data_IF_613454429356
#
_entry.id   IF_613454429356
#
_cell.length_a   1.000
_cell.length_b   1.000
_cell.length_c   1.000
_cell.angle_alpha   90.00
_cell.angle_beta   90.00
_cell.angle_gamma   90.00
#
_symmetry.space_group_name_H-M   'P 1'
#
loop_
_entity.id
_entity.type
_entity.pdbx_description
1 polymer ?
#
# COMPACT_ATOMS: atom_id res chain seq x y z
N UNK A 1 -2.96 -5.47 -30.01
CA UNK A 1 -2.25 -6.43 -28.80
C UNK A 1 -3.34 -6.01 -27.42
N UNK A 2 -3.85 -7.85 -26.98
CA UNK A 2 -5.26 -7.60 -26.18
C UNK A 2 -4.48 -8.19 -24.56
N UNK A 3 -5.19 -8.81 -24.05
CA UNK A 3 -5.09 -9.42 -22.96
C UNK A 3 -3.77 -10.79 -22.56
N UNK A 4 -2.42 -10.23 -21.76
CA UNK A 4 -1.60 -11.18 -21.78
C UNK A 4 -1.47 -12.50 -20.33
N UNK A 5 -1.16 -13.42 -21.02
CA UNK A 5 -1.40 -14.61 -20.08
C UNK A 5 -0.27 -14.96 -19.47
N UNK A 6 0.98 -14.39 -20.07
CA UNK A 6 2.88 -14.18 -19.84
C UNK A 6 2.70 -16.00 -20.75
N UNK A 7 2.31 -15.99 -22.00
CA UNK A 7 2.21 -17.41 -22.61
C UNK A 7 1.79 -18.67 -22.07
N UNK A 8 0.60 -18.33 -21.63
CA UNK A 8 -0.36 -19.30 -20.67
C UNK A 8 0.10 -20.01 -19.29
N UNK A 9 1.35 -19.23 -18.97
CA UNK A 9 1.88 -19.31 -17.63
C UNK A 9 0.98 -18.82 -16.47
N UNK A 10 0.49 -17.78 -16.27
CA UNK A 10 -0.17 -17.36 -15.54
C UNK A 10 -1.38 -17.95 -15.07
N UNK A 11 -2.11 -18.38 -14.33
CA UNK A 11 -3.30 -18.69 -13.87
C UNK A 11 -4.57 -18.35 -13.53
N UNK A 12 -3.89 -16.71 -12.88
CA UNK A 12 -4.96 -16.12 -12.14
C UNK A 12 -5.11 -15.00 -12.84
N UNK A 13 -5.47 -13.59 -12.16
CA UNK A 13 -5.35 -12.43 -13.07
C UNK A 13 -4.13 -11.61 -12.08
N UNK A 14 -3.71 -10.40 -12.94
CA UNK A 14 -2.85 -9.58 -11.75
C UNK A 14 -2.85 -8.59 -11.53
N UNK A 15 -2.58 -8.48 -10.36
CA UNK A 15 -2.64 -6.51 -9.82
C UNK A 15 -1.90 -5.72 -10.46
N UNK A 16 -2.61 -4.32 -10.27
CA UNK A 16 -2.53 -3.28 -11.07
C UNK A 16 -0.78 -3.14 -9.99
N UNK A 17 -0.22 -3.23 -9.14
CA UNK A 17 1.58 -2.86 -8.06
C UNK A 17 1.91 -4.04 -8.16
N UNK A 18 2.70 -4.41 -9.62
CA UNK A 18 3.56 -4.96 -9.52
C UNK A 18 4.52 -4.53 -9.12
N UNK A 19 5.74 -5.19 -8.42
CA UNK A 19 7.49 -4.60 -8.12
C UNK A 19 8.54 -5.76 -8.97
N UNK A 20 9.35 -4.58 -9.54
CA UNK A 20 10.47 -4.99 -10.21
C UNK A 20 11.73 -4.75 -9.00
N UNK A 21 12.14 -5.98 -8.99
CA UNK A 21 13.55 -5.87 -8.17
C UNK A 21 14.41 -5.43 -9.51
N UNK A 22 15.30 -4.12 -8.97
CA UNK A 22 15.98 -3.79 -10.38
C UNK A 22 17.54 -4.32 -9.95
N UNK A 23 17.76 -4.86 -8.73
CA UNK A 23 19.21 -5.77 -8.94
C UNK A 23 19.02 -7.16 -9.79
N UNK A 24 17.61 -7.94 -9.38
CA UNK A 24 17.87 -9.08 -10.09
C UNK A 24 17.01 -9.23 -11.39
N UNK A 25 16.18 -7.95 -11.79
CA UNK A 25 15.24 -8.12 -12.65
C UNK A 25 13.83 -8.71 -12.83
N UNK A 26 13.76 -9.18 -11.56
CA UNK A 26 12.76 -10.00 -11.70
C UNK A 26 11.03 -9.19 -11.21
N UNK A 27 10.48 -9.71 -11.79
CA UNK A 27 8.84 -8.82 -11.55
C UNK A 27 8.11 -9.94 -10.90
N UNK A 28 7.85 -9.20 -9.52
CA UNK A 28 7.07 -9.77 -8.41
C UNK A 28 5.62 -9.24 -8.51
N UNK A 29 4.58 -10.09 -8.63
CA UNK A 29 3.13 -9.36 -9.07
C UNK A 29 2.46 -10.68 -8.27
N UNK A 30 1.06 -10.31 -7.48
CA UNK A 30 0.07 -10.80 -6.86
C UNK A 30 -0.95 -10.82 -7.78
N UNK A 31 -1.95 -11.28 -6.76
CA UNK A 31 -3.45 -11.43 -7.25
C UNK A 31 -4.23 -11.66 -5.77
N UNK A 32 -5.36 -11.36 -6.07
CA UNK A 32 -6.53 -12.14 -4.98
C UNK A 32 -7.98 -12.59 -5.28
N UNK A 33 -8.64 -13.80 -4.42
CA UNK A 33 -9.51 -13.77 -4.97
C UNK A 33 -10.98 -12.68 -4.41
N UNK A 34 -11.99 -13.05 -5.64
CA UNK A 34 -13.18 -12.78 -4.98
C UNK A 34 -14.49 -12.80 -4.28
N UNK A 35 -14.14 -13.95 -3.86
CA UNK A 35 -14.25 -15.36 -3.41
C UNK A 35 -14.24 -16.10 -2.70
N UNK A 36 -12.61 -16.84 -2.80
CA UNK A 36 -12.17 -17.58 -1.97
C UNK A 36 -10.90 -16.29 -0.91
N UNK A 37 -10.54 -17.19 0.12
CA UNK A 37 -9.54 -16.75 0.67
C UNK A 37 -8.25 -16.92 0.36
N UNK A 38 -7.63 -16.18 -0.18
CA UNK A 38 -6.20 -16.81 -1.58
C UNK A 38 -6.07 -15.48 -1.75
N UNK A 39 -4.67 -14.97 -1.81
CA UNK A 39 -3.62 -13.98 -1.97
C UNK A 39 -2.63 -15.11 -3.37
N UNK A 40 -2.51 -14.95 -4.44
CA UNK A 40 -1.55 -15.61 -5.35
C UNK A 40 -0.60 -14.37 -5.39
N UNK A 41 1.00 -15.22 -5.20
CA UNK A 41 2.06 -14.61 -5.49
C UNK A 41 3.04 -15.11 -6.51
N UNK A 42 3.39 -14.16 -7.68
CA UNK A 42 3.97 -14.81 -8.59
C UNK A 42 5.12 -14.23 -9.19
N UNK A 43 6.60 -15.04 -9.04
CA UNK A 43 7.56 -14.21 -9.38
C UNK A 43 8.27 -14.53 -10.87
N UNK A 44 8.31 -13.42 -11.95
CA UNK A 44 8.83 -13.85 -12.87
C UNK A 44 10.42 -12.84 -13.68
N UNK A 45 11.39 -14.03 -14.10
CA UNK A 45 12.47 -13.15 -14.40
C UNK A 45 12.18 -12.61 -15.71
N UNK A 46 13.80 -11.75 -16.69
CA UNK A 46 13.49 -10.55 -17.64
C UNK A 46 13.11 -11.27 -18.52
N UNK A 47 12.99 -12.77 -18.61
CA UNK A 47 12.72 -13.25 -20.08
C UNK A 47 10.99 -13.66 -20.05
N UNK A 48 10.43 -13.20 -19.08
CA UNK A 48 8.92 -13.77 -19.01
C UNK A 48 8.72 -15.16 -18.37
N UNK A 49 9.51 -15.43 -17.84
CA UNK A 49 9.36 -16.95 -17.33
C UNK A 49 8.69 -17.13 -15.82
N UNK A 50 7.70 -18.12 -15.89
CA UNK A 50 7.57 -17.81 -14.09
C UNK A 50 8.28 -18.82 -13.85
N UNK A 51 8.99 -18.22 -12.27
CA UNK A 51 10.06 -18.84 -11.16
C UNK A 51 9.30 -19.56 -10.17
N UNK A 52 8.40 -19.22 -9.92
CA UNK A 52 7.50 -19.42 -8.92
C UNK A 52 5.94 -19.45 -8.55
N UNK A 53 4.91 -19.38 -8.18
CA UNK A 53 3.72 -19.30 -8.13
C UNK A 53 3.56 -20.20 -6.69
N UNK A 54 2.91 -18.88 -5.64
CA UNK A 54 1.97 -19.38 -4.11
C UNK A 54 1.16 -18.97 -4.16
N UNK A 55 0.35 -19.88 -3.88
CA UNK A 55 -1.18 -19.13 -2.73
C UNK A 55 -1.09 -19.21 -1.25
N UNK A 56 -1.40 -17.86 -0.73
CA UNK A 56 -1.15 -17.90 0.85
C UNK A 56 -3.00 -17.50 1.10
N UNK A 57 -2.90 -18.02 1.98
CA UNK A 57 -4.34 -17.94 2.88
C UNK A 57 -4.36 -17.00 3.54
N UNK A 58 -5.35 -16.02 3.61
CA UNK A 58 -6.04 -15.07 4.05
C UNK A 58 -6.93 -15.23 5.01
N UNK A 59 -7.58 -14.09 5.97
CA UNK A 59 -8.38 -14.51 6.44
C UNK A 59 -10.16 -14.92 6.09
N UNK A 60 -10.51 -13.51 5.25
CA UNK A 60 -11.74 -13.80 4.25
C UNK A 60 -11.25 -13.34 2.67
N UNK A 61 -11.74 -13.44 1.53
CA UNK A 61 -11.82 -12.69 0.30
C UNK A 61 -11.48 -11.46 0.66
N UNK A 62 -10.54 -10.74 0.75
CA UNK A 62 -10.28 -9.26 0.55
C UNK A 62 -9.39 -8.56 -0.14
N UNK A 63 -9.94 -7.08 -0.30
CA UNK A 63 -9.00 -6.30 -1.46
C UNK A 63 -7.63 -5.83 -0.99
N UNK A 64 -6.63 -6.51 -1.88
CA UNK A 64 -5.42 -6.38 -1.23
C UNK A 64 -5.20 -5.50 -2.82
N UNK A 65 -5.06 -4.23 -2.21
CA UNK A 65 -4.46 -2.98 -2.98
C UNK A 65 -3.03 -3.28 -4.02
N UNK A 66 -2.36 -3.51 -2.74
CA UNK A 66 -0.84 -2.94 -2.60
C UNK A 66 0.60 -4.13 -2.17
N UNK A 67 1.41 -4.37 -2.43
CA UNK A 67 1.94 -5.28 -1.27
C UNK A 67 3.53 -5.04 -1.79
N UNK A 68 4.36 -5.77 -0.75
CA UNK A 68 5.84 -4.85 -0.75
C UNK A 68 7.09 -6.15 -0.73
N UNK A 69 7.84 -5.87 -1.32
CA UNK A 69 9.33 -6.91 -1.19
C UNK A 69 10.06 -6.33 -0.40
N UNK A 70 11.19 -6.97 0.01
CA UNK A 70 12.65 -6.78 0.23
C UNK A 70 13.50 -7.77 -0.48
N UNK A 71 14.89 -8.04 0.18
CA UNK A 71 15.63 -8.17 -0.72
C UNK A 71 15.58 -9.78 -0.11
N UNK A 72 14.84 -10.26 1.39
CA UNK A 72 14.84 -11.35 1.15
C UNK A 72 13.33 -11.97 1.58
N UNK A 73 12.26 -11.15 1.33
CA UNK A 73 10.89 -11.27 1.93
C UNK A 73 9.97 -10.71 0.74
N UNK A 74 8.69 -11.22 0.70
CA UNK A 74 7.69 -10.81 0.25
C UNK A 74 6.80 -10.80 1.40
N UNK A 75 6.22 -9.80 1.59
CA UNK A 75 5.21 -8.54 2.31
C UNK A 75 3.65 -8.66 2.00
N UNK A 76 2.53 -9.39 2.33
CA UNK A 76 1.24 -9.47 2.06
C UNK A 76 0.41 -8.63 2.74
N UNK A 77 -0.05 -8.13 2.86
CA UNK A 77 -0.96 -7.40 3.23
C UNK A 77 -2.99 -8.06 3.46
N UNK A 78 -3.10 -8.50 5.07
CA UNK A 78 -4.31 -9.07 4.64
C UNK A 78 -4.98 -7.56 5.38
N UNK A 79 -5.56 -6.86 4.98
CA UNK A 79 -6.74 -5.79 5.50
C UNK A 79 -7.82 -5.73 5.79
N UNK A 80 -8.93 -5.60 6.30
CA UNK A 80 -10.27 -5.51 6.24
C UNK A 80 -10.91 -4.56 5.38
N UNK A 81 -10.97 -4.74 4.14
CA UNK A 81 -11.66 -4.33 3.24
C UNK A 81 -12.40 -5.67 2.61
N UNK A 82 -13.29 -6.02 2.76
CA UNK A 82 -13.75 -7.17 2.63
C UNK A 82 -14.54 -7.32 0.92
N UNK A 83 -14.61 -8.95 0.41
CA UNK A 83 -14.94 -8.85 -0.92
C UNK A 83 -16.37 -9.20 -0.27
N UNK A 84 -17.49 -8.76 -1.10
CA UNK A 84 -18.91 -8.93 -0.20
C UNK A 84 -19.63 -9.37 -1.87
N UNK A 85 -19.21 -10.10 -2.54
CA UNK A 85 -20.25 -10.43 -3.81
C UNK A 85 -21.77 -10.42 -3.84
N UNK A 86 -22.07 -11.47 -2.86
CA UNK A 86 -23.38 -11.87 -2.87
C UNK A 86 -24.06 -10.58 -1.97
N UNK A 87 -23.86 -9.87 -1.10
CA UNK A 87 -24.63 -9.10 -0.69
C UNK A 87 -24.30 -7.52 -1.26
N UNK A 88 -23.24 -7.53 -2.15
CA UNK A 88 -23.56 -6.40 -3.05
C UNK A 88 -24.74 -6.26 -4.72
N UNK A 89 -24.88 -7.54 -4.63
CA UNK A 89 -25.83 -7.99 -5.37
C UNK A 89 -27.57 -7.71 -4.68
N UNK A 90 -27.31 -8.35 -3.77
CA UNK A 90 -28.71 -8.38 -3.27
C UNK A 90 -29.06 -7.06 -2.39
N UNK A 91 -28.14 -6.02 -2.30
CA UNK A 91 -28.22 -4.76 -1.53
C UNK A 91 -28.38 -3.58 -2.83
N UNK A 92 -27.78 -3.92 -4.08
CA UNK A 92 -27.46 -2.89 -4.33
C UNK A 92 -25.86 -2.15 -4.45
N UNK A 93 -25.24 -2.34 -3.94
CA UNK A 93 -23.99 -2.11 -3.12
C UNK A 93 -22.68 -2.14 -3.60
N UNK A 94 -21.54 -1.41 -3.49
CA UNK A 94 -20.22 -1.77 -3.92
C UNK A 94 -19.85 -3.24 -3.27
N UNK A 95 -18.89 -4.14 -4.31
CA UNK A 95 -18.43 -5.38 -3.79
C UNK A 95 -17.64 -5.05 -2.63
N UNK A 96 -17.42 -3.97 -2.06
CA UNK A 96 -15.87 -4.09 -1.23
C UNK A 96 -16.70 -2.97 0.10
N UNK A 97 -16.31 -4.05 1.26
CA UNK A 97 -17.22 -3.09 2.47
C UNK A 97 -15.79 -3.39 3.57
N UNK A 98 -15.51 -2.29 4.21
CA UNK A 98 -14.47 -1.90 5.19
C UNK A 98 -14.96 -2.15 7.00
N UNK A 99 -14.41 -3.47 6.89
CA UNK A 99 -15.18 -4.22 8.41
C UNK A 99 -13.76 -3.36 9.32
N UNK A 100 -14.70 -1.81 10.07
CA UNK A 100 -14.02 -1.72 11.02
C UNK A 100 -13.52 -2.35 12.80
N UNK A 101 -14.29 -3.13 12.79
CA UNK A 101 -13.95 -4.58 13.77
C UNK A 101 -13.13 -6.13 13.76
N UNK A 102 -12.76 -5.71 11.91
CA UNK A 102 -11.70 -6.74 11.51
C UNK A 102 -10.51 -6.31 11.41
N UNK A 103 -9.86 -7.73 11.84
CA UNK A 103 -8.06 -7.83 11.83
C UNK A 103 -7.56 -7.36 10.94
N UNK A 104 -6.25 -6.21 10.97
CA UNK A 104 -5.15 -6.16 9.89
C UNK A 104 -4.07 -6.77 10.55
N UNK A 105 -3.39 -7.81 9.72
CA UNK A 105 -2.07 -8.05 9.58
C UNK A 105 -1.42 -8.36 8.50
N UNK A 106 -0.28 -8.30 8.95
CA UNK A 106 0.90 -8.01 7.82
C UNK A 106 1.54 -9.98 7.36
N UNK A 107 1.44 -10.76 6.55
CA UNK A 107 1.99 -11.70 6.12
C UNK A 107 3.47 -11.80 5.44
N UNK A 108 4.40 -12.02 6.25
CA UNK A 108 5.91 -12.08 5.70
C UNK A 108 6.37 -13.81 5.21
N UNK A 109 7.02 -13.31 4.20
CA UNK A 109 7.47 -14.95 3.70
C UNK A 109 8.57 -14.36 3.09
N UNK A 110 9.34 -15.33 2.86
CA UNK A 110 10.27 -15.62 1.76
C UNK A 110 10.19 -15.67 0.56
N UNK A 111 10.91 -14.99 0.14
CA UNK A 111 10.09 -14.54 -1.25
C UNK A 111 10.18 -15.01 -2.99
N UNK A 112 10.90 -16.55 -1.97
CA UNK A 112 10.70 -17.72 -3.38
C UNK A 112 10.20 -18.78 -2.47
N UNK A 113 9.55 -18.87 -1.28
CA UNK A 113 9.04 -19.86 -0.69
C UNK A 113 7.70 -20.19 -1.78
N UNK A 114 8.03 -21.69 -1.88
CA UNK A 114 6.91 -22.92 -2.08
C UNK A 114 5.81 -23.29 -1.20
N UNK A 115 6.08 -23.27 0.02
CA UNK A 115 5.55 -23.45 1.02
C UNK A 115 4.52 -22.46 1.57
N UNK A 116 3.11 -22.26 1.63
CA UNK A 116 2.63 -21.13 2.49
C UNK A 116 2.59 -20.97 3.71
N UNK A 117 2.53 -22.31 4.36
CA UNK A 117 2.57 -22.48 6.01
C UNK A 117 4.28 -21.65 6.64
N UNK A 118 5.07 -21.34 5.41
CA UNK A 118 5.91 -20.18 6.05
C UNK A 118 6.16 -19.36 6.75
N UNK A 119 5.06 -18.95 5.97
CA UNK A 119 4.42 -17.24 6.43
C UNK A 119 4.56 -16.81 7.86
N UNK A 120 5.26 -16.05 8.14
CA UNK A 120 4.76 -15.17 9.39
C UNK A 120 3.48 -14.29 9.43
N UNK A 121 2.69 -14.10 10.12
CA UNK A 121 1.89 -13.76 10.51
C UNK A 121 1.93 -12.10 11.73
N UNK A 122 1.94 -11.52 11.88
CA UNK A 122 2.03 -10.09 12.47
C UNK A 122 0.51 -9.16 12.34
N UNK A 123 0.15 -9.26 13.59
CA UNK A 123 -1.19 -8.38 13.85
C UNK A 123 -1.12 -7.24 14.33
N UNK A 124 -1.77 -6.08 14.12
CA UNK A 124 -1.80 -5.10 14.58
C UNK A 124 -3.16 -4.29 14.62
N UNK A 125 -3.33 -3.38 15.24
CA UNK A 125 -4.70 -2.61 15.26
C UNK A 125 -5.17 -2.29 13.99
N UNK A 126 -6.74 -2.30 13.66
CA UNK A 126 -7.45 -2.24 12.64
C UNK A 126 -7.27 -0.73 11.65
N UNK A 127 -6.53 -1.13 10.66
CA UNK A 127 -6.43 0.48 9.68
C UNK A 127 -6.22 -0.55 8.53
N UNK A 128 -6.32 1.08 7.13
CA UNK A 128 -5.59 0.13 5.77
C UNK A 128 -4.76 0.80 5.40
N UNK A 129 -3.77 0.46 4.63
CA UNK A 129 -3.34 1.06 3.45
C UNK A 129 -3.56 0.87 2.02
N UNK A 130 -3.91 1.75 1.38
CA UNK A 130 -3.91 2.01 -0.12
C UNK A 130 -2.16 1.53 -0.44
N UNK A 131 -1.40 2.90 -1.00
CA UNK A 131 0.17 2.70 -0.96
C UNK A 131 0.79 2.55 -0.42
N UNK A 132 1.99 1.57 -0.49
CA UNK A 132 2.97 1.76 0.09
C UNK A 132 4.40 2.19 -0.55
N UNK A 133 4.82 3.15 0.53
CA UNK A 133 6.18 3.87 -0.15
C UNK A 133 7.52 2.81 -0.94
N UNK A 134 7.70 1.46 0.37
CA UNK A 134 9.01 0.87 -0.12
C UNK A 134 8.88 0.38 1.58
N UNK A 135 9.61 -1.10 1.45
CA UNK A 135 10.18 -1.48 2.04
C UNK A 135 11.32 -2.31 2.27
N UNK A 136 12.28 -2.62 3.16
CA UNK A 136 13.57 -3.43 3.34
C UNK A 136 13.51 -3.62 4.67
N UNK A 137 14.92 -4.10 5.04
CA UNK A 137 15.59 -5.44 5.80
C UNK A 137 16.33 -4.14 6.91
N UNK A 138 16.14 -4.51 8.03
CA UNK A 138 17.51 -4.01 9.25
C UNK A 138 17.41 -4.69 10.40
N UNK A 139 19.16 -4.59 10.66
CA UNK A 139 19.61 -5.11 11.70
C UNK A 139 19.36 -4.01 12.85
N UNK A 140 18.87 -4.82 14.02
CA UNK A 140 18.23 -3.76 15.36
C UNK A 140 19.57 -4.20 16.11
N UNK A 141 20.06 -3.28 16.67
CA UNK A 141 20.91 -3.57 18.10
C UNK A 141 21.39 -5.03 18.49
N UNK A 142 20.35 -5.46 18.44
CA UNK A 142 20.49 -7.43 19.00
C UNK A 142 21.31 -8.18 18.22
N UNK A 143 21.38 -8.26 16.68
CA UNK A 143 21.49 -8.53 15.50
C UNK A 143 20.60 -9.30 14.85
N UNK A 144 19.06 -8.54 15.29
CA UNK A 144 17.71 -9.67 14.51
C UNK A 144 17.20 -9.03 13.60
N UNK A 145 16.64 -9.81 12.22
CA UNK A 145 15.96 -8.82 10.79
C UNK A 145 14.98 -8.59 11.62
N UNK A 146 14.44 -7.06 11.11
CA UNK A 146 13.63 -6.39 11.29
C UNK A 146 13.20 -5.80 10.10
N UNK A 147 11.86 -6.10 9.47
CA UNK A 147 11.19 -5.79 8.21
C UNK A 147 10.32 -4.46 8.49
N UNK A 148 11.12 -3.37 7.80
CA UNK A 148 10.37 -2.17 7.80
C UNK A 148 9.58 -1.95 6.39
N UNK A 149 8.60 -1.58 7.08
CA UNK A 149 7.53 -1.24 5.88
C UNK A 149 6.80 0.23 5.87
N UNK A 150 6.91 1.45 4.66
CA UNK A 150 6.48 2.69 4.59
C UNK A 150 5.23 2.76 3.81
N UNK A 151 4.36 3.35 4.49
CA UNK A 151 3.12 3.61 3.99
C UNK A 151 2.14 4.36 4.31
N UNK A 152 0.95 5.09 3.30
CA UNK A 152 -0.15 5.97 4.19
C UNK A 152 -1.05 5.08 4.42
N UNK A 153 -1.21 5.07 5.50
CA UNK A 153 -2.03 4.53 6.77
C UNK A 153 -3.59 5.62 6.99
N UNK A 154 -4.43 4.98 6.64
CA UNK A 154 -6.21 5.22 6.95
C UNK A 154 -6.61 4.43 8.48
N UNK A 155 -7.14 4.97 9.31
CA UNK A 155 -7.76 4.36 10.35
C UNK A 155 -9.74 3.60 10.24
N UNK A 156 -9.30 4.46 8.99
CA UNK A 156 -11.21 3.94 8.56
C UNK A 156 -10.94 4.43 7.27
N UNK A 157 -11.62 3.85 6.14
CA UNK A 157 -11.98 4.09 4.72
C UNK A 157 -13.42 3.95 4.84
N UNK A 158 -13.56 4.55 3.68
CA UNK A 158 -15.04 4.82 3.00
C UNK A 158 -14.45 4.50 1.71
N UNK A 159 -15.01 3.04 1.45
CA UNK A 159 -14.81 2.66 0.10
C UNK A 159 -15.61 2.85 -1.08
N UNK A 160 -16.97 3.54 -0.81
CA UNK A 160 -17.57 4.03 -1.66
C UNK A 160 -17.03 4.93 -2.82
N UNK A 161 -16.86 4.62 -3.92
CA UNK A 161 -16.56 5.69 -5.22
C UNK A 161 -17.95 6.40 -5.78
N UNK A 162 -18.30 7.04 -4.73
CA UNK A 162 -19.57 8.05 -5.27
C UNK A 162 -19.27 9.28 -5.08
N UNK A 163 -19.84 10.52 -5.62
CA UNK A 163 -19.73 12.08 -5.89
C UNK A 163 -20.31 12.32 -4.12
N UNK A 164 -20.94 11.97 -4.02
CA UNK A 164 -22.03 12.07 -2.54
C UNK A 164 -21.06 11.88 -1.37
N UNK A 165 -20.87 10.21 -1.51
CA UNK A 165 -19.38 9.94 -0.47
C UNK A 165 -18.32 10.33 0.07
N UNK A 166 -17.64 11.12 -1.79
CA UNK A 166 -16.85 11.77 -1.88
C UNK A 166 -16.84 13.27 -1.00
N UNK A 167 -17.91 13.65 -1.41
CA UNK A 167 -18.24 15.31 -0.75
C UNK A 167 -18.73 14.86 0.77
N UNK A 168 -18.91 14.00 0.95
CA UNK A 168 -19.21 13.90 2.51
C UNK A 168 -17.99 13.41 3.42
N UNK A 169 -16.84 12.38 2.95
CA UNK A 169 -15.40 12.65 3.49
C UNK A 169 -14.49 13.74 3.45
N UNK A 170 -15.00 14.53 2.41
CA UNK A 170 -14.12 16.15 2.50
C UNK A 170 -14.91 17.03 3.41
N UNK A 171 -16.26 17.12 3.60
CA UNK A 171 -16.51 17.66 5.00
C UNK A 171 -16.20 17.15 5.79
N UNK A 172 -15.99 16.19 6.45
CA UNK A 172 -15.87 15.23 7.93
C UNK A 172 -14.32 15.42 8.05
N UNK A 173 -13.44 15.08 7.28
CA UNK A 173 -12.00 15.77 6.95
C UNK A 173 -12.05 16.84 7.55
N UNK A 174 -12.80 18.10 6.61
CA UNK A 174 -12.89 19.81 7.57
C UNK A 174 -12.95 19.98 8.31
N UNK A 175 -14.03 19.16 9.11
CA UNK A 175 -14.75 19.00 10.11
C UNK A 175 -13.91 18.12 11.42
N UNK A 176 -12.73 17.79 11.12
CA UNK A 176 -12.35 16.84 12.02
C UNK A 176 -12.47 15.47 12.73
N UNK A 177 -13.82 15.02 11.55
CA UNK A 177 -14.19 13.94 12.48
C UNK A 177 -13.44 12.66 11.62
N UNK A 178 -12.53 13.13 10.56
CA UNK A 178 -12.03 12.06 9.89
C UNK A 178 -10.66 12.39 9.98
N UNK A 179 -9.54 11.63 10.03
CA UNK A 179 -7.99 12.07 9.98
C UNK A 179 -7.96 11.64 8.51
N UNK A 180 -7.07 12.76 7.70
CA UNK A 180 -6.45 12.52 6.34
C UNK A 180 -5.65 11.07 6.94
N UNK A 181 -4.73 10.56 5.67
CA UNK A 181 -3.57 10.04 5.54
C UNK A 181 -2.73 9.81 7.05
N UNK A 182 -2.13 9.10 7.82
CA UNK A 182 -0.64 8.82 8.68
C UNK A 182 0.56 8.13 7.26
N UNK A 183 1.58 9.41 7.45
CA UNK A 183 2.64 8.53 6.94
C UNK A 183 3.54 7.79 8.04
N UNK A 184 3.49 6.67 7.35
CA UNK A 184 3.81 5.63 9.17
C UNK A 184 5.02 4.70 8.55
N UNK A 185 5.54 4.12 9.83
CA UNK A 185 6.81 3.12 9.65
C UNK A 185 6.21 2.10 10.68
N UNK A 186 6.35 0.73 9.94
CA UNK A 186 6.26 -0.45 10.89
C UNK A 186 7.66 -1.71 10.56
N UNK A 187 7.55 -2.31 11.75
CA UNK A 187 8.82 -3.02 12.04
C UNK A 187 8.26 -4.08 12.48
N UNK A 188 8.54 -5.03 11.88
CA UNK A 188 8.08 -6.32 12.10
C UNK A 188 9.52 -6.92 12.17
N UNK A 189 9.34 -7.76 13.61
CA UNK A 189 11.09 -8.32 14.17
C UNK A 189 10.51 -9.76 13.41
N UNK A 190 11.70 -10.29 12.66
CA UNK A 190 11.23 -11.85 12.43
C UNK A 190 12.15 -12.77 13.46
N UNK A 191 12.53 -12.52 14.13
CA UNK A 191 13.38 -13.44 15.22
C UNK A 191 11.94 -12.96 16.46
N UNK A 192 11.59 -12.35 16.64
CA UNK A 192 10.67 -12.02 18.53
C UNK A 192 9.24 -12.04 17.76
N UNK A 193 8.99 -12.12 16.31
CA UNK A 193 7.74 -11.87 16.25
C UNK A 193 6.87 -10.53 16.70
N UNK A 194 7.34 -9.81 17.11
CA UNK A 194 6.88 -8.76 17.57
C UNK A 194 6.96 -7.34 16.65
N UNK A 195 5.57 -7.01 16.52
CA UNK A 195 5.43 -5.24 15.81
C UNK A 195 5.38 -4.28 16.82
N UNK A 196 5.58 -3.18 15.74
CA UNK A 196 5.69 -1.88 16.04
C UNK A 196 5.09 -0.89 15.19
N UNK A 197 4.55 0.07 15.32
CA UNK A 197 4.17 1.74 14.56
C UNK A 197 4.57 2.69 14.62
N UNK A 198 5.40 3.76 14.17
CA UNK A 198 5.70 5.26 14.40
C UNK A 198 4.97 5.44 13.26
N UNK A 199 4.85 6.58 13.64
CA UNK A 199 3.52 7.80 12.87
C UNK A 199 4.72 8.36 12.57
N UNK A 200 5.50 9.13 11.27
CA UNK A 200 6.13 9.79 10.62
C UNK A 200 5.43 11.07 10.70
N UNK A 201 4.36 11.11 10.29
CA UNK A 201 3.54 12.83 9.77
C UNK A 201 1.98 12.08 10.28
N UNK A 202 1.17 12.73 10.79
CA UNK A 202 -0.05 12.37 11.42
C UNK A 202 -1.03 13.65 10.60
N UNK A 203 -1.93 12.86 9.80
CA UNK A 203 -3.09 13.68 9.58
C UNK A 203 -2.62 14.36 8.18
N UNK A 204 -1.51 14.40 7.37
CA UNK A 204 -0.94 15.09 6.35
C UNK A 204 -1.82 14.89 5.13
N UNK A 205 -2.46 13.98 5.14
CA UNK A 205 -3.22 13.94 4.00
C UNK A 205 -2.79 13.29 2.61
N UNK A 206 -1.66 12.77 2.57
CA UNK A 206 -0.91 12.53 1.36
C UNK A 206 -1.33 11.06 0.80
N UNK A 207 -1.64 10.75 -0.46
CA UNK A 207 -1.03 9.64 -0.83
C UNK A 207 -0.32 9.52 -2.36
N UNK A 208 -0.26 7.86 -3.11
CA UNK A 208 0.94 7.92 -3.59
C UNK A 208 2.24 8.22 -3.75
N UNK A 209 2.79 7.56 -2.50
CA UNK A 209 3.93 7.73 -2.25
C UNK A 209 5.08 7.01 -3.01
N UNK A 210 6.25 7.82 -3.59
CA UNK A 210 7.37 7.20 -4.55
C UNK A 210 8.55 7.09 -4.01
N UNK A 211 9.32 6.35 -4.28
CA UNK A 211 10.88 6.06 -4.14
C UNK A 211 11.48 6.09 -5.18
N UNK A 212 12.56 6.05 -5.56
CA UNK A 212 13.95 5.97 -6.96
C UNK A 212 13.32 4.79 -6.72
N UNK A 213 13.11 4.28 -7.84
CA UNK A 213 12.84 2.64 -8.11
C UNK A 213 13.66 1.53 -8.54
N UNK A 214 15.05 2.49 -8.44
CA UNK A 214 16.48 1.28 -7.70
C UNK A 214 16.54 1.02 -6.52
N UNK A 215 15.79 1.52 -5.91
CA UNK A 215 15.94 1.05 -4.18
C UNK A 215 14.06 0.42 -4.00
N UNK A 216 13.61 0.05 -4.67
CA UNK A 216 12.35 -1.09 -4.43
C UNK A 216 12.67 -2.50 -3.44
N UNK A 217 12.03 -2.44 -2.49
CA UNK A 217 12.90 -3.72 -1.39
C UNK A 217 14.00 -3.15 -0.88
N UNK A 218 14.59 -2.17 -1.41
CA UNK A 218 15.69 -1.90 -0.47
C UNK A 218 15.99 -0.81 0.29
N UNK A 219 17.33 -0.46 1.22
CA UNK A 219 17.26 0.84 1.91
C UNK A 219 16.80 2.45 1.20
N UNK A 220 16.58 3.45 1.04
CA UNK A 220 16.15 4.27 0.62
C UNK A 220 15.96 5.68 1.63
N UNK A 221 16.46 6.90 1.24
CA UNK A 221 16.51 7.90 2.47
C UNK A 221 14.86 8.45 1.98
N UNK A 222 14.33 8.66 0.57
CA UNK A 222 13.93 9.55 0.35
C UNK A 222 12.67 9.11 -0.19
N UNK A 223 11.24 9.90 0.30
CA UNK A 223 9.61 9.57 -0.14
C UNK A 223 9.54 10.98 -0.59
N UNK A 224 9.03 10.84 -1.73
CA UNK A 224 8.09 11.86 -2.83
C UNK A 224 6.53 11.52 -2.52
N UNK A 225 5.82 12.34 -2.53
CA UNK A 225 4.49 12.37 -2.34
C UNK A 225 4.09 13.10 -2.37
N UNK A 226 2.76 13.41 -3.24
CA UNK A 226 1.86 14.78 -3.56
C UNK A 226 0.79 14.53 -2.38
N UNK A 227 0.39 15.86 -1.62
CA UNK A 227 -0.62 15.66 -0.38
C UNK A 227 -0.95 17.21 -0.37
N UNK A 228 -2.20 16.96 0.60
CA UNK A 228 -2.94 18.72 1.04
C UNK A 228 -2.39 19.04 2.35
N UNK A 229 -2.30 20.63 1.62
CA UNK A 229 -1.67 21.46 2.66
C UNK A 229 -2.60 22.11 3.05
N UNK A 230 -3.53 22.08 3.93
CA UNK A 230 -4.98 22.52 4.79
C UNK A 230 -4.60 23.68 5.41
N UNK A 231 -3.31 24.12 5.49
CA UNK A 231 -2.40 25.39 6.32
C UNK A 231 -2.85 26.30 5.08
N UNK A 232 -3.12 26.58 3.88
CA UNK A 232 -3.02 27.67 2.83
C UNK A 232 -4.29 27.50 2.42
N UNK A 233 -4.29 29.17 1.53
CA UNK A 233 -5.78 29.90 1.25
C UNK A 233 -5.65 29.98 -0.05
N UNK A 234 -4.46 30.00 -0.66
CA UNK A 234 -4.03 29.50 -2.09
C UNK A 234 -4.53 28.58 -2.53
N UNK A 235 -4.54 27.08 -1.92
CA UNK A 235 -5.06 25.92 -2.43
C UNK A 235 -6.08 26.03 -3.81
N UNK A 236 -6.03 25.14 -4.26
CA UNK A 236 -6.90 25.27 -5.88
C UNK A 236 -8.51 24.82 -5.14
N UNK A 237 -9.59 25.59 -5.36
CA UNK A 237 -10.75 25.10 -4.83
C UNK A 237 -11.13 23.52 -5.93
N UNK A 238 -10.24 23.63 -6.55
CA UNK A 238 -10.71 22.29 -7.21
C UNK A 238 -10.05 21.32 -7.13
N UNK A 239 -8.85 21.31 -6.14
CA UNK A 239 -7.90 20.14 -5.76
C UNK A 239 -8.94 19.83 -4.73
N UNK A 240 -9.70 20.60 -3.82
CA UNK A 240 -10.61 21.04 -2.78
C UNK A 240 -11.75 19.76 -3.16
N UNK A 241 -12.48 20.12 -3.79
CA UNK A 241 -13.68 19.72 -4.34
C UNK A 241 -13.25 18.28 -5.45
N UNK A 242 -11.95 18.14 -6.19
CA UNK A 242 -11.92 16.57 -6.47
C UNK A 242 -10.91 15.64 -6.35
N UNK A 243 -10.59 15.44 -5.40
CA UNK A 243 -9.34 14.94 -4.05
C UNK A 243 -8.28 14.40 -4.94
N UNK A 244 -7.44 15.78 -5.67
CA UNK A 244 -6.29 15.94 -6.31
C UNK A 244 -5.48 16.92 -5.16
N UNK A 245 -3.83 16.82 -4.99
CA UNK A 245 -3.36 17.25 -4.03
C UNK A 245 -2.43 18.75 -4.53
N UNK A 246 -2.81 19.80 -3.42
CA UNK A 246 -2.02 20.84 -4.03
C UNK A 246 -0.73 21.23 -3.34
N UNK A 247 -0.21 20.07 -2.90
CA UNK A 247 1.40 20.33 -2.84
C UNK A 247 2.30 19.00 -3.23
N UNK A 248 3.27 18.78 -3.30
CA UNK A 248 4.71 17.89 -3.39
C UNK A 248 5.36 18.13 -2.42
N UNK A 249 5.90 16.67 -1.64
CA UNK A 249 6.71 16.59 -0.99
C UNK A 249 8.08 15.81 -1.19
N UNK A 250 8.87 16.13 -0.47
CA UNK A 250 10.29 15.32 -0.33
C UNK A 250 10.67 15.24 0.96
N UNK A 251 10.07 14.24 2.02
CA UNK A 251 10.23 13.37 2.91
C UNK A 251 12.15 13.20 3.29
N UNK A 252 12.74 13.05 4.41
CA UNK A 252 13.50 12.47 5.20
C UNK A 252 13.37 11.10 5.87
N UNK A 253 13.65 10.15 5.31
CA UNK A 253 13.36 8.67 6.64
C UNK A 253 14.31 9.55 7.21
N UNK A 254 15.12 9.56 7.04
CA UNK A 254 16.28 9.46 8.60
C UNK A 254 16.12 10.28 9.09
N UNK A 255 16.11 12.37 8.89
CA UNK A 255 15.98 12.55 10.00
C UNK A 255 14.45 13.38 10.19
N UNK A 256 13.47 12.49 9.67
CA UNK A 256 11.89 12.40 10.02
C UNK A 256 11.43 13.86 9.48
N UNK A 257 11.75 14.61 8.65
CA UNK A 257 11.22 15.69 8.31
C UNK A 257 11.33 16.42 6.72
N UNK A 258 10.24 16.51 6.61
CA UNK A 258 9.93 17.36 5.15
C UNK A 258 11.33 18.54 5.18
N UNK A 259 12.03 18.05 3.76
CA UNK A 259 13.18 18.83 3.62
C UNK A 259 12.90 19.47 2.48
N UNK A 260 12.16 19.47 1.21
CA UNK A 260 11.60 19.80 0.49
C UNK A 260 9.81 20.16 -0.06
N UNK A 261 9.19 21.10 -0.37
CA UNK A 261 8.00 21.40 -0.84
C UNK A 261 7.76 22.00 -2.07
N UNK A 262 6.80 21.87 -3.03
CA UNK A 262 6.35 22.63 -4.10
C UNK A 262 5.11 22.69 -4.34
N UNK A 263 3.91 23.96 -3.42
CA UNK A 263 2.77 24.01 -3.32
C UNK A 263 2.70 24.30 -5.17
N UNK A 264 1.19 23.80 -5.43
CA UNK A 264 0.75 23.75 -6.56
C UNK A 264 -0.06 25.39 -6.44
N UNK A 265 -0.32 26.30 -7.59
CA UNK A 265 -0.51 27.55 -7.62
C UNK A 265 -1.93 27.46 -8.13
N UNK A 266 -2.99 28.20 -7.63
CA UNK A 266 -4.28 28.05 -7.97
C UNK A 266 -4.83 27.77 -9.10
N UNK A 267 -6.11 26.77 -9.22
CA UNK A 267 -6.45 25.32 -10.32
C UNK A 267 -4.98 24.59 -10.29
N UNK A 268 -4.34 24.72 -9.84
CA UNK A 268 -3.22 23.63 -10.42
C UNK A 268 -3.04 22.33 -9.22
N UNK A 269 -2.95 21.30 -10.17
CA UNK A 269 -3.33 19.95 -8.91
C UNK A 269 -2.24 18.75 -9.35
N UNK A 270 -1.60 17.68 -8.42
CA UNK A 270 -0.77 16.74 -8.79
C UNK A 270 -1.81 15.63 -8.42
N UNK A 271 -1.78 14.44 -9.30
CA UNK A 271 -1.30 13.15 -9.00
C UNK A 271 -0.47 12.18 -8.62
N UNK A 272 -0.23 11.24 -9.06
CA UNK A 272 1.24 9.88 -8.74
C UNK A 272 2.46 10.74 -9.70
N UNK A 273 3.59 10.78 -9.19
CA UNK A 273 4.54 11.16 -9.50
C UNK A 273 5.74 10.30 -10.12
N UNK A 274 5.83 10.32 -11.30
CA UNK A 274 6.97 9.26 -11.72
C UNK A 274 8.64 9.84 -12.03
N UNK A 275 9.85 8.79 -11.20
CA UNK A 275 11.00 9.26 -11.56
C UNK A 275 11.25 9.19 -13.28
N UNK A 276 11.76 9.78 -14.05
CA UNK A 276 12.40 9.45 -15.18
C UNK A 276 13.66 8.91 -15.68
#
# INVERSE_FOLDING_TARGET
>A
MGFDDYGGQLKHHVSAHPRVDRKTGELFAFAYSSEKPEVYLSVFDQKRQLLSSITIPVVCPRMLHDFQITEHYAIVPDLPAEMLPEKSIRENKFIVDYNKEGTTRYGIIDRYSQDPTSIKWFETSTHYVFHYANSWEETNENGETVVVVHGCKYDVIDIEISPDVEKQTLQDIKNGKETPSDLVRYNFNMTTSESSEEILIKGFGGEFPIVNQDFIGYQNRWVYMPYDDFSRTDDSREAMENRFFSCMMKYDLQEKKIVAQVPFGENCTTGEVFFQ
#
